data_IF_903280063019
#
_entry.id   IF_903280063019
#
_cell.length_a   1.000
_cell.length_b   1.000
_cell.length_c   1.000
_cell.angle_alpha   90.00
_cell.angle_beta   90.00
_cell.angle_gamma   90.00
#
_symmetry.space_group_name_H-M   'P 1'
#
loop_
_entity.id
_entity.type
_entity.pdbx_description
1 polymer ?
#
# COMPACT_ATOMS: atom_id res chain seq x y z
N UNK A 1 -34.36 -26.25 -31.12
CA UNK A 1 -33.18 -27.03 -30.84
C UNK A 1 -31.65 -26.50 -31.42
N UNK A 2 -31.98 -25.80 -32.14
CA UNK A 2 -30.42 -25.64 -32.94
C UNK A 2 -29.79 -23.98 -31.96
N UNK A 3 -30.60 -23.34 -31.46
CA UNK A 3 -30.38 -22.19 -31.51
C UNK A 3 -29.81 -22.17 -29.98
N UNK A 4 -30.19 -22.74 -28.94
CA UNK A 4 -30.17 -23.06 -27.92
C UNK A 4 -28.27 -23.40 -27.65
N UNK A 5 -28.16 -24.54 -28.79
CA UNK A 5 -26.46 -25.25 -28.81
C UNK A 5 -25.74 -23.72 -28.83
N UNK A 6 -26.05 -22.65 -29.90
CA UNK A 6 -25.57 -21.92 -29.99
C UNK A 6 -24.96 -20.79 -29.09
N UNK A 7 -26.07 -20.52 -28.76
CA UNK A 7 -25.84 -19.61 -27.51
C UNK A 7 -25.06 -20.62 -26.35
N UNK A 8 -25.32 -21.42 -26.06
CA UNK A 8 -24.70 -21.86 -24.79
C UNK A 8 -23.04 -22.32 -25.16
N UNK A 9 -22.82 -22.42 -26.96
CA UNK A 9 -21.43 -22.59 -27.32
C UNK A 9 -20.93 -20.90 -27.25
N UNK A 10 -21.58 -19.37 -27.50
CA UNK A 10 -21.21 -18.23 -27.69
C UNK A 10 -20.79 -18.17 -26.21
N UNK A 11 -21.84 -18.33 -25.14
CA UNK A 11 -21.46 -18.06 -23.62
C UNK A 11 -20.03 -19.05 -23.17
N UNK A 12 -19.84 -20.30 -23.91
CA UNK A 12 -18.74 -20.97 -23.15
C UNK A 12 -17.30 -20.26 -24.13
N UNK A 13 -17.81 -19.70 -25.45
CA UNK A 13 -16.44 -18.71 -25.69
C UNK A 13 -16.13 -17.61 -25.34
N UNK A 14 -17.43 -17.08 -24.76
CA UNK A 14 -17.01 -15.62 -23.96
C UNK A 14 -16.14 -15.99 -22.60
N UNK A 15 -16.88 -16.71 -22.02
CA UNK A 15 -16.17 -17.62 -20.87
C UNK A 15 -14.89 -18.01 -20.93
N UNK A 16 -14.09 -18.17 -21.79
CA UNK A 16 -12.75 -18.81 -22.33
C UNK A 16 -12.24 -17.59 -22.94
N UNK A 17 -13.11 -16.51 -23.56
CA UNK A 17 -12.34 -15.15 -23.93
C UNK A 17 -11.86 -15.04 -22.54
N UNK A 18 -12.88 -14.73 -21.60
CA UNK A 18 -13.04 -14.00 -20.09
C UNK A 18 -11.56 -14.23 -19.10
N UNK A 19 -10.93 -15.26 -19.57
CA UNK A 19 -9.77 -15.64 -18.97
C UNK A 19 -9.13 -15.42 -19.97
N UNK A 20 -9.04 -14.41 -20.62
CA UNK A 20 -7.96 -13.83 -21.04
C UNK A 20 -6.90 -13.06 -19.71
N UNK A 21 -5.74 -13.87 -19.32
CA UNK A 21 -5.00 -13.83 -18.47
C UNK A 21 -4.75 -12.50 -17.76
N UNK A 22 -5.30 -10.96 -17.87
CA UNK A 22 -4.88 -10.07 -17.25
C UNK A 22 -3.58 -10.02 -16.43
N UNK A 23 -2.36 -10.03 -16.87
CA UNK A 23 -1.19 -10.05 -16.17
C UNK A 23 -1.56 -9.03 -14.94
N UNK A 24 -1.65 -9.92 -13.54
CA UNK A 24 -1.64 -9.17 -12.62
C UNK A 24 -0.12 -8.75 -11.82
N UNK A 25 0.12 -7.60 -12.36
CA UNK A 25 1.37 -6.81 -11.58
C UNK A 25 1.44 -6.67 -10.13
N UNK A 26 1.99 -6.80 -9.46
CA UNK A 26 1.69 -6.88 -7.99
C UNK A 26 3.00 -6.23 -7.43
N UNK A 27 3.10 -4.99 -6.95
CA UNK A 27 3.90 -3.58 -6.63
C UNK A 27 3.90 -4.22 -5.05
N UNK A 28 4.62 -5.28 -4.78
CA UNK A 28 5.30 -5.48 -3.32
C UNK A 28 4.76 -5.38 -2.06
N UNK A 29 4.68 -5.22 -0.73
CA UNK A 29 4.29 -5.22 0.68
C UNK A 29 3.97 -4.21 1.37
N UNK A 30 3.40 -3.77 1.83
CA UNK A 30 2.91 -2.40 2.91
C UNK A 30 3.05 -2.83 4.05
N UNK A 31 2.99 -2.24 5.10
CA UNK A 31 3.17 -2.10 6.74
C UNK A 31 3.13 -0.55 7.42
N UNK A 32 1.76 -0.39 7.82
CA UNK A 32 2.01 1.05 8.73
C UNK A 32 1.88 0.41 10.41
N UNK A 33 2.30 1.10 11.08
CA UNK A 33 2.82 1.01 12.64
C UNK A 33 2.18 2.35 13.38
N UNK A 34 1.20 2.23 14.35
CA UNK A 34 1.33 3.48 15.26
C UNK A 34 2.19 3.23 16.31
N UNK A 35 3.08 4.03 17.02
CA UNK A 35 3.53 4.12 17.93
C UNK A 35 3.17 5.08 18.89
N UNK A 36 3.94 5.37 19.96
CA UNK A 36 3.27 6.27 21.24
C UNK A 36 3.76 7.78 20.42
N UNK A 37 4.77 7.99 20.02
CA UNK A 37 5.21 9.37 19.63
C UNK A 37 5.44 10.12 18.08
N UNK A 38 4.76 8.45 17.23
CA UNK A 38 5.05 8.95 15.68
C UNK A 38 4.23 7.63 14.95
N UNK A 39 4.29 7.49 13.57
CA UNK A 39 3.67 6.75 12.76
C UNK A 39 4.60 6.24 12.04
N UNK A 40 4.81 5.13 11.57
CA UNK A 40 5.92 4.45 10.46
C UNK A 40 5.45 3.22 9.49
N UNK A 41 5.43 3.77 8.65
CA UNK A 41 5.27 3.02 6.50
C UNK A 41 6.40 2.74 6.30
N UNK A 42 6.48 1.63 5.96
CA UNK A 42 7.30 0.66 5.16
C UNK A 42 6.95 -0.13 3.97
N UNK A 43 7.72 -0.46 3.08
CA UNK A 43 7.53 -0.70 1.84
C UNK A 43 8.68 -1.37 1.58
N UNK A 44 8.87 -2.54 0.73
CA UNK A 44 9.80 -3.06 -0.03
C UNK A 44 9.75 -2.75 -1.15
N UNK A 45 10.75 -2.66 -1.88
CA UNK A 45 10.68 -2.26 -3.19
C UNK A 45 10.68 -3.41 -4.13
N UNK A 46 10.33 -4.53 -4.11
CA UNK A 46 10.43 -5.64 -5.78
C UNK A 46 9.25 -5.45 -6.29
N UNK A 47 9.23 -5.62 -7.93
CA UNK A 47 8.20 -5.59 -8.44
C UNK A 47 8.10 -7.07 -9.80
N UNK A 48 6.62 -7.40 -9.41
CA UNK A 48 6.74 -9.01 -9.48
C UNK A 48 5.75 -9.13 -10.38
N UNK A 49 5.51 -10.12 -11.08
CA UNK A 49 4.43 -10.87 -11.89
C UNK A 49 4.20 -12.19 -11.53
N UNK A 50 2.87 -11.99 -11.60
CA UNK A 50 2.46 -13.47 -10.60
C UNK A 50 1.69 -14.54 -11.70
N UNK A 51 2.01 -14.17 -13.16
CA UNK A 51 1.58 -14.98 -14.01
C UNK A 51 3.04 -15.76 -14.39
N UNK A 52 4.43 -15.41 -14.63
CA UNK A 52 5.34 -16.18 -14.82
C UNK A 52 6.15 -16.87 -13.54
N UNK A 53 5.51 -16.61 -12.70
CA UNK A 53 6.29 -17.26 -11.41
C UNK A 53 7.17 -16.64 -10.84
N UNK A 54 7.03 -15.41 -10.32
CA UNK A 54 7.74 -14.67 -8.98
C UNK A 54 9.20 -13.90 -10.63
N UNK A 55 8.75 -13.48 -11.45
CA UNK A 55 9.71 -12.98 -12.30
C UNK A 55 9.83 -11.17 -11.48
N UNK A 56 11.35 -11.02 -11.20
CA UNK A 56 11.45 -9.85 -11.11
C UNK A 56 11.63 -8.55 -11.85
N UNK A 57 10.60 -7.48 -12.26
CA UNK A 57 10.31 -6.83 -13.51
C UNK A 57 11.49 -5.92 -13.09
N UNK A 58 11.31 -5.31 -11.73
CA UNK A 58 12.17 -4.38 -10.88
C UNK A 58 12.38 -3.91 -10.13
N UNK A 59 12.81 -2.65 -9.59
CA UNK A 59 12.68 -1.74 -8.71
C UNK A 59 11.75 -1.28 -8.66
N UNK A 60 10.63 -0.89 -7.54
CA UNK A 60 10.47 0.53 -7.61
C UNK A 60 11.13 1.42 -7.26
N UNK A 61 11.08 3.04 -7.73
CA UNK A 61 12.02 4.04 -7.37
C UNK A 61 10.95 4.46 -6.27
N UNK A 62 9.61 4.73 -6.18
CA UNK A 62 8.73 4.86 -4.99
C UNK A 62 7.88 4.06 -5.16
N UNK A 63 7.01 3.27 -3.96
CA UNK A 63 6.24 3.50 -3.42
C UNK A 63 5.18 3.83 -2.29
N UNK A 64 6.43 5.00 -1.67
CA UNK A 64 5.24 5.28 -0.71
C UNK A 64 5.63 7.61 -1.29
N UNK A 65 4.76 8.31 -0.78
CA UNK A 65 4.68 9.56 -1.43
C UNK A 65 4.40 10.37 -0.61
N UNK A 66 4.91 11.74 -0.14
CA UNK A 66 4.28 12.32 0.94
C UNK A 66 3.42 13.38 0.35
N UNK A 67 2.46 13.55 0.85
CA UNK A 67 1.24 14.56 0.38
C UNK A 67 1.38 15.42 2.07
N UNK A 68 1.65 16.73 1.54
CA UNK A 68 1.98 17.56 2.50
C UNK A 68 3.37 17.56 3.18
N UNK A 69 3.01 18.45 4.63
CA UNK A 69 4.37 18.35 5.91
C UNK A 69 3.83 16.74 6.66
N UNK A 70 2.50 16.22 7.21
CA UNK A 70 2.55 15.35 7.73
C UNK A 70 1.35 14.46 7.69
N UNK A 71 1.48 13.83 6.33
CA UNK A 71 0.53 12.98 5.28
C UNK A 71 1.71 12.19 5.03
N UNK A 72 1.67 10.82 4.77
CA UNK A 72 1.98 10.20 3.68
C UNK A 72 1.14 8.58 3.12
N UNK A 73 1.30 8.85 1.83
CA UNK A 73 0.61 7.23 1.51
C UNK A 73 1.52 6.52 0.65
N UNK A 74 1.59 4.86 0.78
CA UNK A 74 2.06 3.87 0.31
C UNK A 74 0.83 3.42 -0.44
N UNK A 75 1.68 2.36 -1.95
CA UNK A 75 0.41 2.29 -2.68
C UNK A 75 0.75 0.44 -3.40
N UNK A 76 0.29 -0.20 -2.91
CA UNK A 76 0.29 -1.68 -3.60
C UNK A 76 -0.49 -1.75 -4.77
N UNK A 77 0.04 -2.45 -5.84
CA UNK A 77 -0.94 -3.06 -7.21
C UNK A 77 -0.01 -2.53 -8.15
N UNK A 78 -0.85 -1.91 -9.33
CA UNK A 78 -0.19 -1.43 -10.50
C UNK A 78 0.27 0.12 -9.85
N UNK A 79 1.69 0.15 -10.66
CA UNK A 79 2.87 1.47 -10.42
C UNK A 79 2.00 2.32 -11.27
N UNK A 80 1.84 2.18 -12.60
CA UNK A 80 1.17 3.24 -13.39
C UNK A 80 -0.53 4.10 -12.86
N UNK A 81 -1.35 3.10 -12.09
CA UNK A 81 -2.68 3.40 -11.68
C UNK A 81 -2.11 4.42 -10.31
N UNK A 82 -0.84 3.64 -9.27
CA UNK A 82 -0.59 4.60 -8.28
C UNK A 82 -0.11 6.05 -8.96
N UNK A 83 0.64 5.79 -10.05
CA UNK A 83 1.38 7.38 -10.40
C UNK A 83 -0.27 8.53 -10.92
N UNK A 84 -1.17 7.20 -11.71
CA UNK A 84 -2.06 8.37 -12.12
C UNK A 84 -3.07 9.01 -11.06
N UNK A 85 -3.10 8.05 -9.84
CA UNK A 85 -3.94 8.57 -8.67
C UNK A 85 -3.00 9.65 -8.28
N UNK A 86 -1.84 9.43 -7.83
CA UNK A 86 -1.09 10.69 -7.29
C UNK A 86 -1.38 12.29 -8.31
N UNK A 87 -1.03 12.01 -9.43
CA UNK A 87 -1.23 12.96 -10.48
C UNK A 87 -2.29 14.12 -10.09
N UNK A 88 -3.61 13.02 -10.42
CA UNK A 88 -4.75 13.02 -9.98
C UNK A 88 -5.05 13.80 -8.05
N UNK A 89 -4.49 13.57 -7.57
CA UNK A 89 -4.58 14.06 -6.35
C UNK A 89 -4.55 15.12 -6.17
N UNK A 90 -2.90 15.49 -6.93
CA UNK A 90 -2.08 16.81 -7.05
C UNK A 90 -3.17 17.81 -7.68
N UNK A 91 -3.71 17.48 -8.66
CA UNK A 91 -4.47 18.33 -9.52
C UNK A 91 -5.63 18.65 -8.55
N UNK A 92 -6.45 18.07 -7.98
CA UNK A 92 -7.60 18.38 -6.91
C UNK A 92 -6.89 18.91 -5.79
N UNK A 93 -5.53 18.99 -4.99
CA UNK A 93 -5.04 19.47 -4.00
C UNK A 93 -4.35 21.31 -4.18
N UNK A 94 -3.77 20.96 -5.84
CA UNK A 94 -3.39 22.47 -6.41
C UNK A 94 -4.46 23.84 -6.36
N UNK A 95 -5.13 23.47 -5.75
CA UNK A 95 -6.46 24.52 -5.48
C UNK A 95 -6.62 24.67 -4.39
N UNK A 96 -6.10 23.85 -3.14
CA UNK A 96 -5.98 23.64 -1.88
C UNK A 96 -4.56 24.30 -1.22
N UNK A 97 -4.78 24.77 0.48
CA UNK A 97 -3.18 25.06 0.71
C UNK A 97 -3.21 23.61 1.41
N UNK A 98 -2.06 22.82 1.20
CA UNK A 98 -1.99 21.27 0.67
C UNK A 98 -1.62 21.29 2.31
N UNK A 99 -0.59 22.30 3.16
CA UNK A 99 -0.02 22.43 4.68
C UNK A 99 -1.05 22.13 5.32
N UNK A 100 -2.30 22.72 5.50
CA UNK A 100 -3.27 23.07 6.45
C UNK A 100 -4.22 21.69 6.10
N UNK A 101 -3.98 20.76 5.59
CA UNK A 101 -4.94 19.58 5.06
C UNK A 101 -4.71 18.64 5.82
N UNK A 102 -5.76 18.42 6.98
CA UNK A 102 -5.65 17.16 7.81
C UNK A 102 -5.08 15.85 7.07
N UNK A 103 -4.88 14.66 7.61
CA UNK A 103 -4.41 13.75 7.39
C UNK A 103 -5.78 12.34 6.62
N UNK A 104 -6.86 12.72 7.22
CA UNK A 104 -8.65 12.34 7.14
C UNK A 104 -9.24 12.87 5.94
N UNK A 105 -8.52 14.11 5.71
CA UNK A 105 -9.48 15.20 4.79
C UNK A 105 -8.60 14.28 3.62
N UNK A 106 -7.25 14.39 3.46
CA UNK A 106 -6.52 13.37 2.61
C UNK A 106 -7.13 12.14 2.06
N UNK A 107 -7.08 11.25 2.96
CA UNK A 107 -7.74 9.89 3.23
C UNK A 107 -9.47 9.82 2.38
N UNK A 108 -10.23 11.01 2.70
CA UNK A 108 -11.56 11.26 2.23
C UNK A 108 -11.43 11.14 0.42
N UNK A 109 -10.60 12.73 0.43
CA UNK A 109 -10.15 12.46 -1.29
C UNK A 109 -9.24 11.18 -1.88
N UNK A 110 -8.52 11.02 -1.28
CA UNK A 110 -8.12 9.61 -1.89
C UNK A 110 -8.99 9.07 -2.32
N UNK A 111 -9.99 8.28 -1.07
CA UNK A 111 -11.11 7.92 -1.89
C UNK A 111 -11.85 7.55 -2.65
N UNK A 112 -12.44 9.09 -2.77
CA UNK A 112 -13.35 9.65 -3.66
C UNK A 112 -12.85 9.79 -5.12
N UNK A 113 -11.44 9.75 -5.08
CA UNK A 113 -10.14 9.74 -6.42
C UNK A 113 -10.32 8.03 -6.53
N UNK A 114 -9.73 6.84 -5.92
CA UNK A 114 -10.00 6.06 -6.25
C UNK A 114 -11.25 5.38 -6.65
N UNK A 115 -12.41 5.45 -5.98
CA UNK A 115 -13.73 4.94 -6.33
C UNK A 115 -14.17 5.71 -7.87
N UNK A 116 -13.79 7.12 -8.12
CA UNK A 116 -13.70 7.67 -9.38
C UNK A 116 -13.16 6.95 -10.27
N UNK A 117 -11.42 6.55 -10.33
CA UNK A 117 -10.82 6.16 -11.13
C UNK A 117 -11.12 4.62 -11.91
N UNK A 118 -11.11 3.37 -11.22
CA UNK A 118 -11.33 2.29 -11.56
C UNK A 118 -10.01 1.66 -11.27
N UNK A 119 -9.09 2.01 -11.46
CA UNK A 119 -7.65 1.65 -11.25
C UNK A 119 -7.49 0.73 -9.94
N UNK A 120 -6.68 -0.27 -10.02
CA UNK A 120 -5.88 -1.22 -9.20
C UNK A 120 -4.90 -0.77 -8.86
N UNK A 121 -5.23 -0.17 -7.56
CA UNK A 121 -4.43 -0.46 -6.29
C UNK A 121 -4.76 -0.44 -4.58
N UNK A 122 -4.21 -0.61 -3.60
CA UNK A 122 -4.73 -0.44 -2.50
C UNK A 122 -3.31 0.43 -1.79
N UNK A 123 -4.00 1.47 -1.42
CA UNK A 123 -3.01 2.59 -0.78
C UNK A 123 -3.19 2.11 1.00
N UNK A 124 -1.80 2.58 1.80
CA UNK A 124 -2.10 2.61 2.99
C UNK A 124 -1.70 4.26 3.54
N UNK A 125 -2.71 4.93 3.57
CA UNK A 125 -2.39 6.52 4.28
C UNK A 125 -2.14 6.18 5.87
N UNK A 126 -1.05 7.16 6.39
CA UNK A 126 -0.38 7.50 7.23
C UNK A 126 -0.28 9.08 7.61
N UNK A 127 -0.62 9.98 8.63
CA UNK A 127 -0.60 10.78 9.33
C UNK A 127 -0.53 11.34 10.83
N UNK A 128 -0.49 12.64 10.61
CA UNK A 128 -0.49 13.12 12.34
C UNK A 128 -1.65 14.59 12.24
N UNK A 129 -2.63 14.31 13.10
CA UNK A 129 -3.63 14.88 12.86
C UNK A 129 -2.90 16.35 14.17
N UNK A 130 -3.60 17.64 13.24
CA UNK A 130 -3.51 18.66 14.71
C UNK A 130 -3.42 18.98 15.52
N UNK A 131 -4.34 17.64 16.60
CA UNK A 131 -4.21 17.28 17.54
C UNK A 131 -2.90 16.52 18.01
N UNK A 132 -1.58 16.21 17.53
CA UNK A 132 -1.00 15.22 17.79
C UNK A 132 -1.59 13.54 17.46
N UNK A 133 -2.72 13.27 17.15
CA UNK A 133 -3.49 11.96 16.86
C UNK A 133 -2.65 11.12 15.61
N UNK A 134 -1.91 9.93 15.86
CA UNK A 134 -1.91 9.46 14.79
C UNK A 134 -3.02 8.75 13.99
N UNK A 135 -2.99 8.47 12.47
CA UNK A 135 -3.67 8.50 12.07
C UNK A 135 -3.12 7.54 10.67
N UNK A 136 -4.03 6.12 10.65
CA UNK A 136 -3.64 4.95 9.53
C UNK A 136 -4.87 4.56 9.05
N UNK A 137 -4.76 4.76 7.59
CA UNK A 137 -6.24 4.20 7.45
C UNK A 137 -5.65 3.76 5.95
N UNK A 138 -6.05 2.30 5.79
CA UNK A 138 -6.21 1.19 4.65
C UNK A 138 -7.03 1.70 3.16
N UNK A 139 -6.93 1.32 2.47
CA UNK A 139 -8.14 0.96 1.25
C UNK A 139 -7.85 0.09 0.38
N UNK A 140 -9.48 -0.26 0.03
CA UNK A 140 -9.31 -1.04 -1.04
C UNK A 140 -9.45 -0.31 -2.62
N UNK A 141 -8.98 -1.23 -3.80
CA UNK A 141 -9.16 -0.49 -5.30
C UNK A 141 -10.61 0.28 -5.41
N UNK A 142 -11.65 -0.04 -4.33
CA UNK A 142 -12.68 1.11 -4.39
C UNK A 142 -12.91 2.15 -3.70
N UNK A 143 -11.71 2.57 -3.00
CA UNK A 143 -11.50 3.58 -1.93
C UNK A 143 -12.38 3.14 -0.52
N UNK A 144 -12.88 1.82 -0.52
CA UNK A 144 -13.83 1.79 1.13
C UNK A 144 -12.02 1.85 1.87
N UNK A 145 -12.89 2.43 3.51
CA UNK A 145 -11.43 3.24 4.31
C UNK A 145 -11.90 2.13 5.23
N UNK A 146 -10.47 1.60 5.54
CA UNK A 146 -10.63 0.71 7.35
C UNK A 146 -9.25 1.76 7.99
N UNK A 147 -9.97 2.31 8.88
CA UNK A 147 -8.98 3.10 9.79
C UNK A 147 -8.58 2.02 10.85
N UNK A 148 -7.51 2.33 11.68
CA UNK A 148 -6.59 1.93 12.43
C UNK A 148 -5.73 2.36 13.63
N UNK A 149 -6.13 2.05 14.60
CA UNK A 149 -5.29 2.88 15.90
C UNK A 149 -4.12 2.22 16.11
N UNK A 150 -3.55 1.05 15.19
CA UNK A 150 -2.81 -0.07 15.27
C UNK A 150 -1.86 -0.19 14.75
N UNK A 151 -1.86 -0.92 13.91
CA UNK A 151 -1.49 -1.06 12.38
C UNK A 151 -2.14 -1.88 10.93
N UNK A 152 -1.87 -1.71 9.71
CA UNK A 152 -2.45 -1.67 8.87
C UNK A 152 -1.46 -2.46 7.62
N UNK A 153 -1.76 -3.17 7.32
CA UNK A 153 -1.03 -3.97 6.19
C UNK A 153 -1.40 -4.25 4.55
N UNK A 154 -0.86 -4.20 4.00
CA UNK A 154 -1.37 -4.22 2.53
C UNK A 154 -0.26 -5.04 1.37
N UNK A 155 -0.86 -6.05 0.45
CA UNK A 155 0.27 -6.52 -0.33
C UNK A 155 0.28 -7.73 -0.63
N UNK A 156 1.26 -8.52 -1.49
CA UNK A 156 1.36 -10.01 -1.36
C UNK A 156 1.68 -10.85 -0.08
N UNK A 157 2.22 -10.02 0.91
CA UNK A 157 2.65 -10.77 2.30
C UNK A 157 1.83 -10.64 2.97
N UNK A 158 0.25 -9.82 2.60
CA UNK A 158 -0.47 -9.32 3.75
C UNK A 158 -1.21 -10.50 4.61
N UNK A 159 -1.15 -12.13 4.45
CA UNK A 159 -2.01 -12.59 5.53
C UNK A 159 -0.77 -12.79 6.31
N UNK A 160 0.36 -13.39 5.76
CA UNK A 160 1.54 -13.73 6.50
C UNK A 160 2.16 -12.45 7.54
N UNK A 161 2.33 -11.17 7.18
CA UNK A 161 2.75 -9.92 8.07
C UNK A 161 1.74 -9.95 8.82
N UNK A 162 0.59 -10.01 8.65
CA UNK A 162 -0.94 -9.16 9.64
C UNK A 162 -0.13 -10.44 10.92
N UNK A 163 -0.14 -11.85 10.89
CA UNK A 163 -0.15 -12.69 12.00
C UNK A 163 1.38 -12.45 12.70
N UNK A 164 2.14 -11.89 11.94
CA UNK A 164 3.57 -11.42 12.29
C UNK A 164 3.76 -9.95 12.91
N UNK A 165 2.89 -9.34 12.67
CA UNK A 165 2.19 -7.54 13.11
C UNK A 165 2.04 -7.74 14.26
N UNK A 166 0.61 -8.91 14.82
CA UNK A 166 -0.36 -8.91 15.78
C UNK A 166 0.68 -9.49 17.08
N UNK A 167 1.35 -10.71 16.76
CA UNK A 167 2.26 -10.80 17.60
C UNK A 167 3.30 -10.03 18.34
N UNK A 168 3.74 -9.02 16.96
CA UNK A 168 4.90 -8.09 17.70
C UNK A 168 4.24 -6.64 18.17
N UNK A 169 3.49 -6.48 17.67
CA UNK A 169 2.73 -4.95 18.10
C UNK A 169 2.48 -5.06 19.55
N UNK A 170 2.75 -3.72 20.03
CA UNK A 170 2.77 -3.39 21.47
C UNK A 170 2.13 -2.05 21.31
N UNK A 171 1.03 -1.55 21.97
CA UNK A 171 0.72 -0.08 22.46
C UNK A 171 1.84 0.63 23.19
N UNK A 172 1.88 1.90 22.72
CA UNK A 172 2.75 3.12 23.17
C UNK A 172 4.32 2.90 22.94
N UNK A 173 4.99 1.80 22.25
CA UNK A 173 6.07 1.47 21.62
C UNK A 173 6.90 3.40 21.82
N UNK A 174 8.17 3.89 22.08
CA UNK A 174 8.81 4.90 21.44
C UNK A 174 9.08 4.86 19.30
N UNK A 175 8.89 5.50 18.93
CA UNK A 175 9.04 5.69 17.52
C UNK A 175 10.74 4.96 17.32
N UNK A 176 11.91 5.14 17.98
CA UNK A 176 12.86 4.22 17.26
C UNK A 176 13.09 3.02 17.54
N UNK A 177 11.60 1.96 18.96
CA UNK A 177 11.89 0.59 18.82
C UNK A 177 10.60 0.35 17.89
N UNK A 178 9.98 1.18 17.70
CA UNK A 178 8.80 1.20 16.32
C UNK A 178 9.48 0.38 15.02
N UNK A 179 10.58 1.27 14.71
CA UNK A 179 11.13 1.14 13.42
C UNK A 179 11.79 -0.12 13.42
N UNK A 180 12.57 -0.51 14.43
CA UNK A 180 13.03 -1.83 14.71
C UNK A 180 12.17 -3.20 14.48
N UNK A 181 10.26 -2.99 15.13
CA UNK A 181 9.69 -3.93 15.38
C UNK A 181 8.85 -3.95 13.77
N UNK A 182 9.11 -2.68 13.50
CA UNK A 182 8.39 -2.61 11.52
C UNK A 182 9.52 -3.43 10.72
N UNK A 183 10.95 -3.14 11.17
CA UNK A 183 11.76 -3.74 10.30
C UNK A 183 11.75 -5.44 10.42
N UNK A 184 11.80 -5.87 11.91
CA UNK A 184 11.90 -7.29 11.89
C UNK A 184 10.99 -7.94 11.25
N UNK A 185 9.05 -7.46 11.25
CA UNK A 185 8.60 -7.61 10.73
C UNK A 185 7.94 -7.60 9.38
N UNK A 186 8.44 -6.71 8.61
CA UNK A 186 9.22 -6.78 7.04
C UNK A 186 9.86 -7.91 6.44
N UNK A 187 11.06 -8.00 7.43
CA UNK A 187 11.89 -8.88 6.89
C UNK A 187 11.32 -10.61 7.62
N UNK A 188 10.38 -10.75 7.83
CA UNK A 188 9.83 -11.84 8.61
C UNK A 188 9.26 -12.90 7.30
N UNK A 189 8.16 -11.10 7.05
CA UNK A 189 7.66 -11.76 6.03
C UNK A 189 7.91 -11.83 4.34
N UNK A 190 9.02 -10.96 4.57
CA UNK A 190 9.85 -10.35 3.23
C UNK A 190 10.35 -12.52 2.47
N UNK A 191 10.93 -13.13 3.88
CA UNK A 191 11.62 -14.13 3.79
C UNK A 191 10.60 -15.32 3.11
N UNK A 192 9.27 -15.12 3.46
CA UNK A 192 8.57 -16.62 2.96
C UNK A 192 7.61 -15.91 1.70
N UNK A 193 7.77 -14.90 1.23
CA UNK A 193 7.06 -14.79 0.05
C UNK A 193 7.98 -14.12 -1.18
N UNK A 194 8.09 -15.03 -1.95
CA UNK A 194 8.44 -14.69 -3.28
C UNK A 194 8.54 -13.74 -4.23
N UNK A 195 7.06 -12.74 -4.00
CA UNK A 195 6.14 -11.73 -4.72
C UNK A 195 7.35 -10.14 -4.32
N UNK A 196 7.49 -10.39 -2.92
CA UNK A 196 8.63 -8.78 -2.44
C UNK A 196 9.58 -9.58 -2.15
N UNK A 197 10.05 -8.19 -1.90
CA UNK A 197 12.07 -8.16 -1.63
C UNK A 197 12.74 -7.02 -2.13
N UNK A 198 14.39 -7.48 -2.69
CA UNK A 198 15.15 -6.36 -2.26
C UNK A 198 15.76 -5.78 -1.52
N UNK A 199 14.89 -4.54 -1.30
CA UNK A 199 15.22 -3.60 -0.16
C UNK A 199 13.72 -3.39 0.70
N UNK A 200 13.90 -3.02 1.84
CA UNK A 200 12.60 -2.48 2.63
C UNK A 200 13.02 -0.72 2.81
N UNK A 201 11.88 0.33 2.63
CA UNK A 201 11.77 1.70 2.90
C UNK A 201 11.25 1.82 4.11
N UNK A 202 11.49 2.18 4.98
CA UNK A 202 11.35 2.57 6.12
C UNK A 202 11.13 4.23 6.37
N UNK A 203 9.71 4.84 6.58
CA UNK A 203 9.48 6.27 6.97
C UNK A 203 9.02 6.03 7.93
N UNK A 204 9.18 7.25 8.98
CA UNK A 204 8.96 7.78 10.06
C UNK A 204 8.59 9.29 9.72
N UNK A 205 7.69 9.17 10.39
CA UNK A 205 6.79 10.24 10.88
C UNK A 205 6.46 10.98 11.76
N UNK A 206 7.10 11.91 12.40
CA UNK A 206 6.98 12.35 13.97
C UNK A 206 6.89 13.78 13.66
N UNK A 207 6.02 14.50 15.15
CA UNK A 207 5.70 15.89 15.14
C UNK A 207 7.13 16.92 14.65
N UNK A 208 7.81 16.60 14.48
CA UNK A 208 9.17 17.05 14.14
C UNK A 208 9.90 17.19 12.57
N UNK A 209 9.24 15.73 11.76
CA UNK A 209 9.65 15.57 10.57
C UNK A 209 9.15 14.35 10.22
N UNK A 210 9.93 14.27 8.74
CA UNK A 210 9.91 12.59 8.33
C UNK A 210 11.01 12.42 8.12
N UNK A 211 11.52 11.21 8.53
CA UNK A 211 12.63 10.29 8.26
C UNK A 211 13.16 9.38 7.34
N UNK A 212 13.50 9.02 6.88
CA UNK A 212 14.15 7.69 6.06
C UNK A 212 15.03 6.95 6.36
N UNK A 213 14.68 5.38 6.97
CA UNK A 213 15.74 4.46 6.32
C UNK A 213 15.41 3.65 5.52
N UNK A 214 16.37 3.07 4.66
CA UNK A 214 16.65 1.85 3.89
C UNK A 214 17.87 1.01 3.99
N UNK A 215 17.31 -0.26 3.74
CA UNK A 215 17.44 -1.63 4.27
C UNK A 215 17.89 -2.36 3.21
N UNK A 216 18.81 -2.80 2.86
CA UNK A 216 19.00 -4.05 1.73
C UNK A 216 18.35 -5.30 2.54
N UNK A 217 17.66 -6.19 2.09
CA UNK A 217 17.46 -7.84 2.18
C UNK A 217 18.21 -8.53 1.03
N UNK A 218 18.82 -9.61 1.86
CA UNK A 218 19.90 -9.94 1.28
C UNK A 218 18.79 -11.20 0.58
N UNK A 219 19.33 -11.25 -0.76
CA UNK A 219 18.14 -12.42 -1.44
C UNK A 219 18.30 -13.66 -1.22
N UNK A 220 17.62 -14.48 -0.93
CA UNK A 220 17.60 -15.58 -0.55
C UNK A 220 17.55 -16.58 -1.52
#
# INVERSE_FOLDING_TARGET
MVNYLLVLACCFLLSLLSSANAESFHGGTLLAMAGRDGVVIASDTRFSSSQTGSFLLGQFPRSIYRMGSRTLVGFYGLDSDARTIMERMREKLSHHREEHLQPSNFARLLSDTLYASGLICSPILIGLEDSGQRFICSMDGLGAQTVSDTFAVSGTANSGLYAICESAYRPDLPVDELVDVVEKCMRMALQRDTMSGCSIRIYTLVKDGCYLKEIAVDDV
#
